data_IF_847712799983
#
_entry.id   IF_847712799983
#
_cell.length_a   1.000
_cell.length_b   1.000
_cell.length_c   1.000
_cell.angle_alpha   90.00
_cell.angle_beta   90.00
_cell.angle_gamma   90.00
#
_symmetry.space_group_name_H-M   'P 1'
#
loop_
_entity.id
_entity.type
_entity.pdbx_description
1 polymer ?
#
# COMPACT_ATOMS: atom_id res chain seq x y z
N UNK A 1 -6.64 -2.66 3.16
CA UNK A 1 -8.22 -1.63 3.53
C UNK A 1 -8.47 -1.95 2.26
N UNK A 2 -9.77 -2.29 2.60
CA UNK A 2 -10.53 -2.19 1.11
C UNK A 2 -10.84 -0.65 0.50
N UNK A 3 -11.10 -0.59 -0.79
CA UNK A 3 -11.72 0.71 -1.00
C UNK A 3 -12.92 1.26 -0.55
N UNK A 4 -13.39 0.53 0.07
CA UNK A 4 -14.94 1.11 0.42
C UNK A 4 -14.82 1.58 1.58
N UNK A 5 -13.68 1.23 2.60
CA UNK A 5 -13.59 1.24 3.92
C UNK A 5 -12.37 2.58 3.78
N UNK A 6 -11.74 2.67 2.83
CA UNK A 6 -11.04 4.05 2.96
C UNK A 6 -12.15 5.28 2.31
N UNK A 7 -12.52 5.14 1.68
CA UNK A 7 -14.14 5.77 1.27
C UNK A 7 -14.92 5.95 2.51
N UNK A 8 -15.47 5.68 3.05
CA UNK A 8 -15.94 5.97 4.50
C UNK A 8 -14.65 6.45 5.75
N UNK A 9 -13.44 6.85 5.79
CA UNK A 9 -12.78 6.77 6.16
C UNK A 9 -12.37 8.38 6.04
N UNK A 10 -12.16 8.89 4.97
CA UNK A 10 -12.15 9.89 4.25
C UNK A 10 -12.79 10.58 4.19
N UNK A 11 -14.10 10.20 4.06
CA UNK A 11 -15.73 10.92 4.36
C UNK A 11 -15.86 11.40 5.71
N UNK A 12 -15.89 10.39 6.98
CA UNK A 12 -15.52 11.25 8.05
C UNK A 12 -14.48 11.93 8.81
N UNK A 13 -13.22 11.61 7.79
CA UNK A 13 -11.88 12.42 8.83
C UNK A 13 -12.16 14.05 8.62
N UNK A 14 -12.79 14.59 7.81
CA UNK A 14 -12.89 16.09 8.44
C UNK A 14 -13.78 16.15 9.72
N UNK A 15 -14.93 15.68 10.33
CA UNK A 15 -15.58 15.94 11.22
C UNK A 15 -14.36 15.68 12.34
N UNK A 16 -14.22 14.49 11.93
CA UNK A 16 -13.03 13.83 13.47
C UNK A 16 -11.81 14.18 13.37
N UNK A 17 -11.32 14.96 12.96
CA UNK A 17 -9.73 15.53 13.06
C UNK A 17 -9.87 17.08 12.32
N UNK A 18 -10.60 17.59 11.67
CA UNK A 18 -10.23 19.04 11.06
C UNK A 18 -11.16 19.98 11.78
N UNK A 19 -12.27 19.37 12.16
CA UNK A 19 -13.57 20.72 12.00
C UNK A 19 -12.95 20.86 14.18
N UNK A 20 -11.94 20.49 14.54
CA UNK A 20 -12.10 20.47 15.66
C UNK A 20 -10.69 21.24 16.43
N UNK A 21 -11.12 22.85 16.59
CA UNK A 21 -10.75 24.00 17.06
C UNK A 21 -8.89 24.12 16.89
N UNK A 22 -8.79 22.96 18.04
CA UNK A 22 -7.54 23.04 19.14
C UNK A 22 -6.68 21.59 18.01
N UNK A 23 -7.13 21.26 17.14
CA UNK A 23 -6.36 20.43 16.15
C UNK A 23 -5.91 21.34 14.69
N UNK A 24 -6.45 22.58 14.22
CA UNK A 24 -6.35 23.66 13.60
C UNK A 24 -4.70 24.00 13.10
N UNK A 25 -3.35 23.84 14.36
CA UNK A 25 -2.46 23.97 13.93
C UNK A 25 -1.69 23.07 14.22
N UNK A 26 -2.47 21.70 13.97
CA UNK A 26 -1.29 20.45 14.23
C UNK A 26 -2.01 19.48 13.60
N UNK A 27 -2.38 19.61 12.23
CA UNK A 27 -3.39 18.62 11.46
C UNK A 27 -2.63 17.58 11.44
N UNK A 28 -1.47 17.46 10.68
CA UNK A 28 -0.53 15.94 10.84
C UNK A 28 -0.43 15.37 12.11
N UNK A 29 -0.45 15.66 12.93
CA UNK A 29 -0.29 14.71 14.44
C UNK A 29 -1.72 14.45 14.38
N UNK A 30 -2.50 15.26 14.63
CA UNK A 30 -3.93 14.61 14.41
C UNK A 30 -4.50 13.42 13.37
N UNK A 31 -4.03 13.45 12.31
CA UNK A 31 -4.62 12.84 11.19
C UNK A 31 -3.90 11.45 11.67
N UNK A 32 -2.12 11.27 11.77
CA UNK A 32 -1.75 10.22 12.27
C UNK A 32 -2.22 9.60 13.62
N UNK A 33 -2.24 10.71 14.92
CA UNK A 33 -3.07 9.79 16.02
C UNK A 33 -4.19 9.17 15.68
N UNK A 34 -5.06 9.78 14.88
CA UNK A 34 -6.13 9.36 14.24
C UNK A 34 -6.30 7.64 13.83
N UNK A 35 -5.31 7.73 12.69
CA UNK A 35 -5.26 6.30 12.06
C UNK A 35 -4.26 5.48 12.71
N UNK A 36 -3.41 5.93 13.54
CA UNK A 36 -2.75 5.13 14.66
C UNK A 36 -3.52 4.41 15.28
N UNK A 37 -4.96 4.83 15.73
CA UNK A 37 -5.86 4.46 16.79
C UNK A 37 -6.91 3.49 15.79
N UNK A 38 -7.09 3.14 15.03
CA UNK A 38 -8.23 2.32 13.92
C UNK A 38 -8.03 0.98 14.30
N UNK A 39 -8.94 0.69 14.33
CA UNK A 39 -9.31 -0.94 14.86
C UNK A 39 -9.51 -1.65 13.86
N UNK A 40 -9.89 -3.21 13.99
CA UNK A 40 -10.50 -4.09 12.96
C UNK A 40 -10.11 -3.99 11.98
N UNK A 41 -10.50 -3.94 10.87
CA UNK A 41 -10.24 -3.95 9.36
C UNK A 41 -8.92 -2.81 8.87
N UNK A 42 -9.66 -2.12 9.51
CA UNK A 42 -9.24 -0.10 9.20
C UNK A 42 -7.65 -0.17 9.67
N UNK A 43 -6.83 -1.32 10.67
CA UNK A 43 -5.88 -1.04 11.50
C UNK A 43 -4.76 -0.74 10.70
N UNK A 44 -4.28 -0.18 11.05
CA UNK A 44 -2.48 0.22 10.18
C UNK A 44 -1.59 -0.74 10.69
N UNK A 45 -1.28 -1.50 10.02
CA UNK A 45 -0.09 -2.17 9.91
C UNK A 45 1.11 -2.10 10.97
N UNK A 46 1.83 -2.84 11.21
CA UNK A 46 3.13 -2.42 11.45
C UNK A 46 4.19 -2.53 11.01
N UNK A 47 5.46 -2.07 10.87
CA UNK A 47 6.23 -2.16 9.75
C UNK A 47 6.27 -3.31 9.65
N UNK A 48 6.50 -4.18 10.39
CA UNK A 48 7.09 -5.96 10.48
C UNK A 48 6.23 -6.65 9.85
N UNK A 49 4.41 -5.83 10.15
CA UNK A 49 3.71 -6.66 8.67
C UNK A 49 3.59 -6.54 7.99
N UNK A 50 3.76 -4.73 7.61
CA UNK A 50 3.74 -4.20 6.12
C UNK A 50 4.69 -5.02 5.19
N UNK A 51 6.23 -5.12 5.93
CA UNK A 51 7.37 -6.27 5.26
C UNK A 51 6.94 -7.34 4.50
N UNK A 52 6.30 -7.92 5.64
CA UNK A 52 5.72 -9.41 5.24
C UNK A 52 4.80 -9.44 3.95
N UNK A 53 4.22 -8.38 4.21
CA UNK A 53 2.65 -8.27 3.48
C UNK A 53 3.20 -8.09 1.84
N UNK A 54 4.32 -7.23 1.68
CA UNK A 54 4.70 -7.14 0.47
C UNK A 54 5.75 -8.30 -0.52
N UNK A 55 6.27 -9.08 0.92
CA UNK A 55 6.96 -9.93 0.29
C UNK A 55 6.27 -11.57 -0.08
N UNK A 56 5.49 -11.17 0.52
CA UNK A 56 4.48 -12.71 0.33
C UNK A 56 3.09 -12.96 -0.32
N UNK A 57 2.49 -11.25 -0.65
CA UNK A 57 1.57 -11.16 -1.70
C UNK A 57 1.71 -11.20 -2.91
N UNK A 58 0.30 -11.68 -3.74
CA UNK A 58 0.69 -11.45 -5.04
C UNK A 58 0.00 -9.83 -5.66
N UNK A 59 1.17 -9.19 -6.12
CA UNK A 59 1.11 -8.03 -6.06
C UNK A 59 0.68 -7.38 -7.36
N UNK A 60 0.88 -8.38 -8.28
CA UNK A 60 0.86 -8.62 -9.65
C UNK A 60 -0.62 -7.90 -9.94
N UNK A 61 -1.68 -8.90 -8.87
CA UNK A 61 -3.04 -8.71 -9.11
C UNK A 61 -3.39 -6.91 -8.93
N UNK A 62 -2.49 -6.11 -8.28
CA UNK A 62 -2.77 -4.75 -8.19
C UNK A 62 -1.83 -4.03 -8.83
N UNK A 63 -2.04 -4.49 -10.61
CA UNK A 63 -1.18 -4.12 -11.54
C UNK A 63 -0.58 -2.24 -11.07
N UNK A 64 -1.46 -1.43 -10.96
CA UNK A 64 -1.36 -0.06 -10.89
C UNK A 64 -0.44 0.03 -9.63
N UNK A 65 -0.70 -0.49 -8.35
CA UNK A 65 0.29 -0.71 -7.12
C UNK A 65 1.20 -1.15 -7.64
N UNK A 66 1.48 -2.12 -8.05
CA UNK A 66 2.91 -2.75 -8.51
C UNK A 66 3.81 -1.76 -9.07
N UNK A 67 2.88 -1.76 -10.28
CA UNK A 67 3.95 -0.13 -11.08
C UNK A 67 4.39 0.91 -10.06
N UNK A 68 3.93 1.34 -9.57
CA UNK A 68 3.68 2.16 -8.58
C UNK A 68 5.14 2.11 -7.84
N UNK A 69 5.30 1.27 -7.53
CA UNK A 69 6.02 0.62 -6.14
C UNK A 69 7.39 0.35 -6.52
N UNK A 70 7.19 -0.26 -7.96
CA UNK A 70 8.64 -0.99 -8.43
C UNK A 70 8.98 1.24 -9.52
N UNK A 71 8.20 1.89 -9.61
CA UNK A 71 8.71 3.05 -10.29
C UNK A 71 9.14 3.80 -9.24
N UNK A 72 8.53 3.76 -7.51
CA UNK A 72 8.94 4.43 -6.64
C UNK A 72 10.37 4.27 -6.25
N UNK A 73 10.72 2.86 -6.11
CA UNK A 73 11.96 2.38 -6.04
C UNK A 73 12.94 2.24 -7.21
N UNK A 74 12.75 2.65 -8.09
CA UNK A 74 13.59 2.99 -9.12
C UNK A 74 14.16 4.56 -9.19
N UNK A 75 12.70 4.84 -8.92
CA UNK A 75 13.40 6.62 -8.95
C UNK A 75 14.07 6.76 -7.45
N UNK A 76 14.80 6.30 -6.71
CA UNK A 76 15.25 6.40 -6.08
C UNK A 76 16.77 7.15 -6.40
N UNK A 77 17.01 7.18 -7.28
CA UNK A 77 18.38 7.12 -8.24
C UNK A 77 18.52 8.56 -8.21
N UNK A 78 19.56 9.16 -8.90
CA UNK A 78 19.75 10.13 -9.15
C UNK A 78 18.85 10.94 -9.85
N UNK A 79 18.59 10.20 -11.35
CA UNK A 79 17.78 10.57 -12.59
C UNK A 79 16.18 10.09 -12.30
N UNK A 80 15.07 10.55 -12.59
CA UNK A 80 14.01 10.38 -12.41
C UNK A 80 13.54 9.67 -14.12
N UNK A 81 13.25 8.57 -14.16
CA UNK A 81 12.86 7.91 -15.23
C UNK A 81 11.47 7.86 -15.90
N UNK A 82 11.75 8.13 -17.61
CA UNK A 82 10.20 8.55 -18.34
C UNK A 82 9.71 7.01 -17.93
N UNK A 83 8.65 6.78 -17.12
CA UNK A 83 7.97 5.31 -16.76
C UNK A 83 6.70 4.53 -18.18
N UNK A 84 6.43 5.80 -18.65
CA UNK A 84 4.96 5.68 -19.50
C UNK A 84 5.18 4.45 -20.26
N UNK A 85 6.44 4.24 -20.97
CA UNK A 85 6.46 3.00 -22.09
C UNK A 85 6.84 1.83 -20.98
N UNK A 86 7.02 2.01 -19.90
CA UNK A 86 7.98 0.63 -19.21
C UNK A 86 6.43 0.23 -18.30
N UNK A 87 6.68 -1.35 -18.65
CA UNK A 87 5.78 -2.35 -18.07
C UNK A 87 6.35 -3.31 -17.15
N UNK A 88 5.06 -3.96 -16.27
CA UNK A 88 5.95 -4.99 -15.45
C UNK A 88 6.50 -6.50 -15.99
N UNK A 89 7.63 -7.06 -15.71
CA UNK A 89 8.46 -7.73 -15.94
C UNK A 89 8.72 -8.98 -15.11
N UNK A 90 7.96 -10.31 -15.67
CA UNK A 90 8.41 -11.48 -15.18
C UNK A 90 9.96 -12.05 -14.69
N UNK A 91 10.49 -11.64 -13.97
CA UNK A 91 12.23 -12.52 -14.20
C UNK A 91 11.92 -14.15 -14.53
N UNK A 92 11.20 -14.62 -13.32
CA UNK A 92 10.92 -16.05 -13.61
C UNK A 92 9.48 -16.18 -14.63
N UNK A 93 9.93 -16.71 -15.32
CA UNK A 93 8.22 -16.72 -16.27
C UNK A 93 7.16 -17.02 -16.07
N UNK A 94 6.00 -16.45 -16.63
CA UNK A 94 4.42 -16.57 -16.14
C UNK A 94 3.90 -18.12 -16.81
N UNK A 95 4.72 -18.43 -17.75
CA UNK A 95 4.43 -19.25 -18.66
C UNK A 95 4.10 -20.63 -17.59
N UNK A 96 3.18 -21.39 -17.20
CA UNK A 96 2.92 -22.79 -16.84
C UNK A 96 3.92 -24.05 -16.94
N UNK A 97 4.04 -24.09 -18.03
CA UNK A 97 5.12 -24.94 -18.74
C UNK A 97 6.46 -24.31 -18.91
N UNK A 98 7.57 -23.94 -17.96
CA UNK A 98 8.58 -23.41 -17.78
C UNK A 98 9.24 -24.28 -18.34
N UNK A 99 10.93 -23.82 -19.10
CA UNK A 99 11.51 -24.66 -19.67
C UNK A 99 12.20 -25.46 -18.74
N UNK A 100 13.13 -26.46 -19.34
CA UNK A 100 13.94 -27.41 -18.78
C UNK A 100 14.66 -26.72 -17.90
N UNK A 101 15.79 -25.46 -18.20
CA UNK A 101 16.63 -24.49 -18.33
C UNK A 101 15.82 -24.08 -16.57
N UNK A 102 14.70 -23.76 -16.69
CA UNK A 102 14.44 -22.95 -15.41
C UNK A 102 13.64 -24.32 -14.54
N UNK A 103 13.14 -25.10 -14.84
CA UNK A 103 13.08 -25.93 -13.77
C UNK A 103 14.33 -25.98 -13.20
N UNK A 104 15.18 -26.35 -13.56
CA UNK A 104 16.56 -26.71 -13.11
C UNK A 104 17.05 -25.98 -12.13
N UNK A 105 17.24 -25.15 -12.66
CA UNK A 105 17.10 -23.68 -12.23
C UNK A 105 16.43 -23.21 -10.73
N UNK A 106 15.01 -23.74 -10.42
CA UNK A 106 14.31 -23.23 -9.61
C UNK A 106 14.02 -24.59 -8.69
N UNK A 107 14.80 -25.89 -9.13
CA UNK A 107 14.69 -27.37 -7.74
C UNK A 107 13.94 -28.45 -8.78
N UNK A 108 14.02 -29.35 -8.13
CA UNK A 108 13.16 -30.25 -7.64
C UNK A 108 11.52 -30.07 -7.58
N UNK A 109 11.33 -28.98 -6.73
CA UNK A 109 10.01 -28.34 -6.00
C UNK A 109 9.27 -27.11 -6.74
N UNK A 110 10.22 -26.89 -8.28
CA UNK A 110 9.57 -25.81 -9.10
C UNK A 110 8.48 -25.10 -9.04
N UNK A 111 7.50 -26.32 -9.81
CA UNK A 111 6.37 -26.35 -9.32
C UNK A 111 5.66 -25.13 -7.88
N UNK A 112 5.93 -25.19 -6.99
CA UNK A 112 5.83 -24.86 -5.53
C UNK A 112 6.22 -23.40 -5.58
N UNK A 113 7.65 -23.59 -6.04
CA UNK A 113 8.52 -22.20 -6.15
C UNK A 113 7.58 -21.03 -6.98
N UNK A 114 7.28 -21.61 -8.11
CA UNK A 114 6.81 -21.06 -8.98
C UNK A 114 5.36 -20.26 -8.58
N UNK A 115 4.32 -21.14 -7.76
CA UNK A 115 3.63 -20.36 -7.44
C UNK A 115 3.31 -19.98 -6.05
N UNK A 116 3.93 -19.76 -5.37
CA UNK A 116 4.92 -19.42 -4.35
C UNK A 116 5.14 -17.87 -4.72
N UNK A 117 6.13 -18.05 -6.39
CA UNK A 117 7.28 -16.66 -5.76
C UNK A 117 6.70 -15.69 -7.34
N UNK A 118 5.76 -16.51 -7.72
CA UNK A 118 5.96 -15.91 -9.62
C UNK A 118 5.23 -14.19 -9.40
N UNK A 119 4.42 -14.17 -8.25
CA UNK A 119 3.86 -12.40 -8.12
C UNK A 119 3.97 -12.00 -6.86
N UNK A 120 5.06 -12.08 -6.36
CA UNK A 120 5.92 -11.39 -5.29
C UNK A 120 6.67 -10.33 -6.02
N UNK A 121 7.11 -9.68 -5.08
CA UNK A 121 7.92 -8.42 -5.34
C UNK A 121 9.49 -8.73 -5.87
N UNK A 122 9.83 -9.72 -4.90
CA UNK A 122 11.18 -10.16 -5.46
C UNK A 122 11.47 -10.70 -7.32
N UNK A 123 10.37 -11.26 -7.28
CA UNK A 123 10.28 -11.74 -9.24
C UNK A 123 9.49 -10.33 -10.36
N UNK A 124 9.14 -9.47 -9.25
CA UNK A 124 8.91 -8.04 -10.33
C UNK A 124 9.75 -7.09 -10.84
N UNK A 125 9.97 -6.83 -12.08
CA UNK A 125 10.89 -5.20 -12.22
C UNK A 125 10.15 -4.74 -13.37
N UNK A 126 10.41 -4.12 -14.02
CA UNK A 126 10.25 -2.67 -15.02
C UNK A 126 10.96 -2.99 -16.19
N UNK A 127 10.32 -2.81 -17.46
CA UNK A 127 10.92 -3.09 -18.83
C UNK A 127 10.36 -2.68 -20.12
N UNK A 128 10.85 -1.85 -21.05
CA UNK A 128 10.11 -1.97 -21.81
C UNK A 128 10.74 -2.73 -22.99
N UNK A 129 10.79 -3.86 -22.37
CA UNK A 129 10.79 -5.27 -23.59
C UNK A 129 9.92 -6.52 -23.14
N UNK A 130 9.11 -6.12 -22.59
CA UNK A 130 8.19 -6.69 -21.76
C UNK A 130 7.93 -8.57 -23.14
N UNK A 131 7.74 -7.97 -24.10
CA UNK A 131 7.45 -8.78 -25.50
C UNK A 131 8.52 -9.89 -26.06
N UNK A 132 9.51 -9.32 -25.56
CA UNK A 132 10.62 -10.00 -26.03
C UNK A 132 11.54 -10.86 -24.99
N UNK A 133 11.18 -10.47 -23.68
CA UNK A 133 11.81 -11.42 -22.08
C UNK A 133 11.08 -12.38 -22.23
N UNK A 134 9.73 -12.45 -22.59
CA UNK A 134 8.74 -13.35 -22.38
C UNK A 134 9.39 -15.01 -21.42
N UNK A 135 9.65 -16.06 -22.28
CA UNK A 135 10.25 -17.33 -21.59
C UNK A 135 11.34 -17.77 -21.65
N UNK A 136 12.76 -16.41 -22.26
CA UNK A 136 13.94 -16.90 -22.23
C UNK A 136 14.86 -17.22 -20.86
N UNK A 137 15.67 -18.04 -20.90
CA UNK A 137 16.63 -18.30 -19.93
C UNK A 137 16.81 -17.18 -19.36
N UNK A 138 17.38 -17.34 -17.99
CA UNK A 138 17.87 -16.12 -17.19
C UNK A 138 18.58 -15.39 -17.59
N UNK A 139 19.46 -16.21 -18.36
CA UNK A 139 21.18 -15.31 -18.50
C UNK A 139 20.99 -14.47 -19.67
N UNK A 140 20.19 -15.05 -20.98
CA UNK A 140 19.50 -14.06 -21.65
C UNK A 140 18.36 -12.78 -21.21
N UNK A 141 17.55 -13.01 -20.24
CA UNK A 141 17.01 -11.81 -19.78
C UNK A 141 17.79 -10.99 -18.86
N UNK A 142 18.92 -11.50 -18.50
CA UNK A 142 20.03 -10.52 -17.85
C UNK A 142 20.37 -9.53 -18.89
N UNK A 143 20.56 -10.06 -19.96
CA UNK A 143 21.59 -9.68 -21.20
C UNK A 143 20.94 -8.03 -21.79
N UNK A 144 19.34 -8.47 -21.88
CA UNK A 144 18.20 -7.85 -22.02
C UNK A 144 17.95 -6.79 -20.93
N UNK A 145 17.92 -7.26 -20.04
CA UNK A 145 17.35 -5.90 -18.68
C UNK A 145 18.67 -5.20 -18.66
N UNK A 146 19.79 -5.41 -19.13
CA UNK A 146 21.37 -4.96 -18.99
C UNK A 146 21.11 -3.56 -19.74
N UNK A 147 20.08 -3.52 -21.24
CA UNK A 147 19.99 -2.39 -21.93
C UNK A 147 19.73 -1.20 -21.26
N UNK A 148 21.00 -0.22 -21.44
CA UNK A 148 20.99 1.13 -20.90
C UNK A 148 19.50 2.03 -21.86
N UNK A 149 19.01 2.12 -22.97
CA UNK A 149 17.43 2.20 -23.49
C UNK A 149 16.46 2.45 -22.26
N UNK A 150 16.35 1.25 -21.47
CA UNK A 150 15.40 1.30 -20.82
C UNK A 150 15.55 2.42 -19.50
N UNK A 151 16.83 2.77 -19.19
CA UNK A 151 17.22 3.17 -18.04
C UNK A 151 17.13 2.98 -16.47
N UNK A 152 16.35 1.46 -16.32
CA UNK A 152 16.29 0.93 -15.31
C UNK A 152 17.51 0.70 -14.58
N UNK A 153 17.96 0.90 -13.93
CA UNK A 153 19.28 0.64 -12.97
C UNK A 153 19.16 0.13 -11.89
N UNK A 154 18.49 0.98 -10.96
CA UNK A 154 18.26 0.40 -9.44
C UNK A 154 17.33 -1.05 -9.23
N UNK A 155 16.79 -1.07 -10.15
CA UNK A 155 16.27 -2.68 -10.08
C UNK A 155 16.63 -3.09 -10.93
N UNK A 156 17.60 -2.94 -11.84
CA UNK A 156 18.59 -3.91 -12.71
C UNK A 156 19.70 -4.51 -11.64
N UNK A 157 19.87 -3.47 -10.84
CA UNK A 157 21.62 -3.92 -9.98
C UNK A 157 21.29 -4.58 -8.85
N UNK A 158 19.89 -5.16 -8.83
CA UNK A 158 20.01 -6.39 -8.01
C UNK A 158 19.61 -8.17 -8.90
N UNK A 159 19.76 -7.68 -9.76
CA UNK A 159 19.53 -8.86 -10.62
C UNK A 159 21.28 -9.03 -11.46
N UNK A 160 21.50 -8.08 -11.99
CA UNK A 160 22.81 -8.04 -12.86
C UNK A 160 24.23 -9.37 -12.41
N UNK A 161 24.38 -9.01 -10.92
CA UNK A 161 25.48 -10.11 -11.08
C UNK A 161 24.79 -11.58 -10.27
N UNK A 162 23.58 -11.74 -10.56
CA UNK A 162 23.01 -12.89 -10.34
C UNK A 162 23.63 -14.39 -11.39
N UNK A 163 23.97 -15.67 -10.55
CA UNK A 163 23.63 -16.39 -11.88
C UNK A 163 23.13 -17.53 -11.19
N UNK A 164 21.88 -17.25 -10.45
CA UNK A 164 20.81 -18.57 -10.65
C UNK A 164 19.79 -17.13 -10.00
N UNK A 165 18.61 -17.88 -10.90
CA UNK A 165 16.92 -17.04 -10.14
C UNK A 165 16.29 -17.98 -9.33
N UNK A 166 16.50 -18.38 -8.21
CA UNK A 166 15.96 -19.81 -6.98
C UNK A 166 14.85 -19.02 -6.42
N UNK A 167 14.01 -19.80 -5.81
CA UNK A 167 13.80 -19.28 -3.87
C UNK A 167 14.14 -18.22 -3.37
N UNK A 168 15.83 -18.94 -3.02
CA UNK A 168 16.61 -18.11 -2.22
C UNK A 168 16.53 -16.76 -2.70
N UNK A 169 16.96 -16.73 -4.30
CA UNK A 169 17.68 -15.27 -4.67
C UNK A 169 16.44 -14.36 -4.16
N UNK A 170 15.26 -15.17 -4.87
CA UNK A 170 13.74 -13.79 -4.90
C UNK A 170 13.38 -13.46 -3.71
N UNK A 171 13.38 -14.33 -2.67
CA UNK A 171 13.21 -14.11 -1.10
C UNK A 171 14.02 -13.28 -1.03
N UNK A 172 15.51 -12.94 -0.82
CA UNK A 172 16.43 -11.99 -0.59
C UNK A 172 15.97 -10.49 -0.94
N UNK A 173 16.15 -10.84 -2.15
CA UNK A 173 15.56 -9.62 -3.38
C UNK A 173 13.76 -9.05 -2.52
N UNK A 174 12.98 -9.68 -2.40
CA UNK A 174 11.41 -9.22 -1.79
C UNK A 174 12.01 -8.12 -0.63
N UNK A 175 12.63 -9.16 0.26
CA UNK A 175 13.51 -8.37 1.67
C UNK A 175 14.23 -7.23 1.63
N UNK A 176 14.74 -7.06 0.71
CA UNK A 176 14.86 -5.79 0.02
C UNK A 176 14.37 -4.50 -0.13
N UNK A 177 13.63 -5.29 -1.15
CA UNK A 177 12.67 -4.57 -2.38
C UNK A 177 11.86 -3.48 -0.98
N UNK A 178 11.29 -4.51 -0.23
CA UNK A 178 10.57 -4.26 0.86
C UNK A 178 10.50 -3.29 1.76
N UNK A 179 12.37 -3.42 2.12
CA UNK A 179 12.76 -2.47 3.32
C UNK A 179 13.12 -1.59 2.43
N UNK A 180 13.40 -1.23 1.45
CA UNK A 180 13.69 -0.19 0.25
C UNK A 180 12.36 0.72 0.31
N UNK A 181 11.28 -0.16 0.11
CA UNK A 181 9.52 0.58 0.08
C UNK A 181 9.23 1.04 1.26
N UNK A 182 9.55 0.58 2.77
CA UNK A 182 9.14 1.27 3.94
C UNK A 182 10.05 2.49 4.20
N UNK A 183 11.15 2.51 3.79
CA UNK A 183 11.77 3.69 4.11
C UNK A 183 11.44 4.97 2.72
N UNK A 184 10.50 4.54 1.98
CA UNK A 184 10.25 5.34 0.76
C UNK A 184 8.71 6.18 1.11
N UNK A 185 8.34 5.01 2.10
CA UNK A 185 7.05 5.33 2.77
C UNK A 185 6.96 5.93 4.57
N UNK A 186 8.07 6.44 4.54
CA UNK A 186 8.18 6.33 6.31
C UNK A 186 6.84 7.19 7.13
N UNK A 187 6.33 6.35 7.95
CA UNK A 187 5.52 6.93 8.70
C UNK A 187 5.87 7.49 9.75
N UNK A 188 6.21 8.86 9.75
CA UNK A 188 6.75 9.73 11.09
C UNK A 188 5.25 10.08 12.03
N UNK A 189 5.99 9.36 13.08
CA UNK A 189 4.96 9.36 14.18
C UNK A 189 4.65 11.16 14.75
N UNK A 190 3.47 10.82 15.64
CA UNK A 190 3.08 12.44 15.88
C UNK A 190 3.78 12.99 17.02
N UNK A 191 4.20 14.16 16.77
CA UNK A 191 4.85 14.88 18.35
C UNK A 191 4.31 14.91 19.14
N UNK A 192 2.82 15.18 18.74
CA UNK A 192 1.57 15.19 19.78
C UNK A 192 1.14 14.24 19.93
N UNK A 193 1.08 13.29 20.52
CA UNK A 193 -0.57 12.11 20.83
C UNK A 193 -1.58 12.72 20.98
N UNK A 194 -2.49 12.43 20.18
CA UNK A 194 -3.73 13.27 20.66
C UNK A 194 -4.57 11.48 20.65
N UNK A 195 -5.50 11.50 21.90
CA UNK A 195 -6.61 10.72 22.34
C UNK A 195 -7.64 10.62 21.94
N UNK A 196 -7.88 9.89 20.24
CA UNK A 196 -9.54 9.97 19.73
C UNK A 196 -10.18 8.84 20.43
N UNK A 197 -9.90 8.27 21.46
CA UNK A 197 -11.32 7.47 23.06
C UNK A 197 -11.43 8.79 23.31
N UNK A 198 -11.21 9.81 23.70
CA UNK A 198 -11.89 11.21 24.42
C UNK A 198 -12.84 11.31 23.77
N UNK A 199 -14.28 11.35 24.57
CA UNK A 199 -15.71 11.30 24.47
C UNK A 199 -15.24 12.53 23.63
N UNK A 200 -14.88 13.85 23.49
CA UNK A 200 -15.12 14.63 22.81
C UNK A 200 -14.64 14.72 20.98
N UNK A 201 -13.84 13.68 20.59
CA UNK A 201 -13.50 13.31 19.29
C UNK A 201 -14.42 12.14 18.74
N UNK A 202 -15.56 12.20 19.53
CA UNK A 202 -16.66 10.72 19.73
C UNK A 202 -17.52 11.87 18.41
N UNK A 203 -17.79 11.54 17.49
CA UNK A 203 -18.68 11.64 16.74
C UNK A 203 -20.42 11.04 17.08
N UNK A 204 -20.96 12.26 17.34
CA UNK A 204 -22.76 11.97 17.67
C UNK A 204 -23.48 11.37 16.04
N UNK A 205 -23.78 10.30 15.80
CA UNK A 205 -24.56 9.86 15.10
C UNK A 205 -25.83 10.58 15.12
N UNK A 206 -26.28 11.57 14.45
CA UNK A 206 -27.73 11.43 14.14
C UNK A 206 -28.59 10.89 13.83
N UNK A 207 -29.58 9.98 14.66
CA UNK A 207 -30.48 9.11 13.94
C UNK A 207 -31.09 9.55 12.85
N UNK A 208 -30.79 8.89 11.54
CA UNK A 208 -31.30 9.07 10.35
C UNK A 208 -32.87 9.84 10.37
N UNK A 209 -33.58 10.71 10.23
CA UNK A 209 -34.79 11.24 10.11
C UNK A 209 -35.46 11.28 9.74
N UNK A 210 -35.25 9.88 8.54
CA UNK A 210 -36.32 9.24 7.69
C UNK A 210 -36.43 7.81 8.17
N UNK A 211 -35.62 7.73 9.18
CA UNK A 211 -35.73 6.05 9.87
C UNK A 211 -37.24 6.30 10.49
N UNK A 212 -38.28 5.69 9.80
CA UNK A 212 -39.79 5.05 10.25
C UNK A 212 -39.77 5.25 11.97
N UNK A 213 -38.45 4.45 12.56
CA UNK A 213 -38.54 4.03 13.78
C UNK A 213 -38.24 5.58 14.63
N UNK A 214 -37.95 6.09 14.04
CA UNK A 214 -36.53 7.63 14.52
C UNK A 214 -37.88 8.43 15.14
N UNK A 215 -37.55 8.64 16.73
CA UNK A 215 -38.55 9.95 17.14
C UNK A 215 -37.75 11.02 16.95
N UNK A 216 -37.90 11.95 16.74
CA UNK A 216 -37.55 13.26 16.57
C UNK A 216 -37.42 13.77 18.24
N UNK A 217 -36.00 14.01 18.94
CA UNK A 217 -35.63 14.66 19.95
C UNK A 217 -35.45 16.63 19.69
N UNK A 218 -35.43 17.22 20.61
CA UNK A 218 -35.55 18.68 20.40
C UNK A 218 -34.20 19.05 21.12
N UNK A 219 -33.45 18.14 21.62
CA UNK A 219 -31.60 18.44 22.35
C UNK A 219 -31.29 17.76 22.18
N UNK A 220 -29.80 17.56 22.33
CA UNK A 220 -28.69 16.92 22.04
C UNK A 220 -28.49 16.78 23.53
N UNK A 221 -27.16 15.77 23.90
CA UNK A 221 -25.98 15.80 24.89
C UNK A 221 -24.81 15.75 24.74
N UNK A 222 -24.18 17.18 25.00
CA UNK A 222 -22.93 17.11 25.06
C UNK A 222 -21.96 16.99 25.91
N UNK A 223 -21.29 16.13 26.29
CA UNK A 223 -20.20 16.27 27.59
C UNK A 223 -21.07 16.59 29.02
N UNK A 224 -22.38 15.82 28.80
CA UNK A 224 -22.92 15.97 30.48
C UNK A 224 -24.07 16.90 29.97
N UNK A 225 -24.04 18.20 29.33
CA UNK A 225 -25.14 19.44 29.09
C UNK A 225 -25.64 18.98 27.66
N UNK A 226 -26.80 19.43 28.45
CA UNK A 226 -28.40 19.35 27.04
C UNK A 226 -28.24 20.80 26.90
N UNK A 227 -28.33 20.85 25.35
CA UNK A 227 -28.57 21.40 24.58
C UNK A 227 -29.80 21.64 23.70
N UNK A 228 -30.89 22.22 23.61
CA UNK A 228 -32.08 22.47 23.62
C UNK A 228 -32.21 23.49 22.10
N UNK A 229 -32.32 22.36 21.00
CA UNK A 229 -32.23 22.79 19.51
C UNK A 229 -33.94 22.90 18.62
N UNK A 230 -34.53 23.86 17.69
CA UNK A 230 -35.60 24.19 17.88
C UNK A 230 -35.92 23.19 16.15
N UNK A 231 -34.83 22.85 15.25
CA UNK A 231 -34.62 21.84 14.23
C UNK A 231 -33.33 21.34 14.23
N UNK A 232 -33.59 20.30 13.24
CA UNK A 232 -32.51 19.23 13.16
C UNK A 232 -31.50 20.52 12.24
N UNK A 233 -31.92 21.37 11.76
CA UNK A 233 -30.92 21.91 10.71
C UNK A 233 -30.18 23.13 11.79
N UNK A 234 -30.75 23.24 12.48
CA UNK A 234 -30.08 23.92 13.69
C UNK A 234 -28.74 22.93 14.62
N UNK A 235 -29.38 21.95 15.41
CA UNK A 235 -28.36 21.08 15.39
C UNK A 235 -27.52 20.76 14.88
N UNK A 236 -27.57 20.34 13.92
CA UNK A 236 -26.18 20.33 12.76
C UNK A 236 -25.16 21.45 12.94
N UNK A 237 -25.40 22.69 12.94
CA UNK A 237 -25.02 23.82 12.69
C UNK A 237 -24.32 24.19 14.44
N UNK A 238 -24.85 23.49 15.11
CA UNK A 238 -24.19 23.65 16.46
C UNK A 238 -23.42 22.86 17.50
N UNK A 239 -23.15 21.86 16.34
CA UNK A 239 -22.37 20.15 16.53
C UNK A 239 -21.10 20.83 15.51
#
# INVERSE_FOLDING_TARGET
VGSNSLRGLYKTLYGRVFNRSENKNNYYDAIVSFLLQLTSKDVMPSDAEFVVALKERNLYRKNALCKYLLVAIENQGKEQIKTDALTIEHIMPQNKNLSTAWQKMLGSDWELVRERYLHTLGNLTLTGYNSELGDLPFAEKLDMLSDKNTHVTVLYSDVKDKTEWNAQTIEARSERLSKTVLKLFPIELPTTKIDFSDPRYQLYTVADPHNATYKWVNYYELLGERVNVDSFALMVRSV
#
